data_IF_317253171921
#
_entry.id   IF_317253171921
#
_cell.length_a   1.000
_cell.length_b   1.000
_cell.length_c   1.000
_cell.angle_alpha   90.00
_cell.angle_beta   90.00
_cell.angle_gamma   90.00
#
_symmetry.space_group_name_H-M   'P 1'
#
loop_
_entity.id
_entity.type
_entity.pdbx_description
1 polymer ?
#
# COMPACT_ATOMS: atom_id res chain seq x y z
N UNK A 1 1.23 -38.00 -15.41
CA UNK A 1 0.34 -37.57 -14.54
C UNK A 1 0.53 -35.96 -14.22
N UNK A 2 -1.03 -35.33 -14.70
CA UNK A 2 -0.88 -33.88 -14.59
C UNK A 2 -1.30 -33.40 -13.71
N UNK A 3 0.05 -32.54 -12.70
CA UNK A 3 0.60 -32.32 -11.31
C UNK A 3 -0.89 -31.21 -10.74
N UNK A 4 -1.28 -31.74 -9.94
CA UNK A 4 -2.08 -30.61 -9.15
C UNK A 4 -1.10 -29.47 -8.56
N UNK A 5 -1.13 -28.76 -9.37
CA UNK A 5 -0.46 -27.39 -8.87
C UNK A 5 -1.68 -27.19 -8.23
N UNK A 6 -1.77 -27.20 -6.81
CA UNK A 6 -2.49 -26.40 -5.85
C UNK A 6 -1.67 -24.86 -5.87
N UNK A 7 -1.63 -24.50 -7.04
CA UNK A 7 -1.53 -22.62 -6.71
C UNK A 7 -1.69 -22.40 -5.26
N UNK A 8 -0.80 -21.10 -4.78
CA UNK A 8 -0.83 -20.30 -3.45
C UNK A 8 -2.15 -19.82 -4.04
N UNK A 9 -3.95 -19.81 -3.19
CA UNK A 9 -4.65 -19.69 -2.90
C UNK A 9 -4.56 -17.57 -3.33
N UNK A 10 -4.61 -17.28 -4.54
CA UNK A 10 -4.28 -15.98 -4.48
C UNK A 10 -5.59 -15.70 -3.82
N UNK A 11 -5.40 -14.14 -3.59
CA UNK A 11 -6.39 -13.34 -2.89
C UNK A 11 -6.70 -12.04 -3.73
N UNK A 12 -7.98 -11.86 -4.58
CA UNK A 12 -7.68 -11.43 -5.72
C UNK A 12 -8.54 -10.06 -5.64
N UNK A 13 -8.25 -8.62 -5.41
CA UNK A 13 -9.76 -7.69 -5.90
C UNK A 13 -10.26 -7.63 -6.78
N UNK A 14 -11.26 -7.77 -6.25
CA UNK A 14 -12.62 -7.63 -7.07
C UNK A 14 -12.96 -6.61 -7.81
N UNK A 15 -12.38 -5.44 -7.09
CA UNK A 15 -12.64 -3.71 -7.80
C UNK A 15 -11.48 -3.51 -9.25
N UNK A 16 -10.06 -4.37 -8.85
CA UNK A 16 -8.84 -3.92 -10.39
C UNK A 16 -8.34 -5.32 -10.50
N UNK A 17 -8.90 -6.33 -9.96
CA UNK A 17 -7.80 -7.34 -10.33
C UNK A 17 -6.88 -8.07 -10.20
N UNK A 18 -6.36 -7.13 -9.15
CA UNK A 18 -4.96 -7.17 -8.31
C UNK A 18 -4.92 -8.21 -7.39
N UNK A 19 -3.34 -9.13 -7.65
CA UNK A 19 -3.17 -10.38 -6.91
C UNK A 19 -2.55 -10.18 -5.47
N UNK A 20 -2.70 -10.94 -4.85
CA UNK A 20 -2.25 -10.23 -3.24
C UNK A 20 -1.32 -12.16 -2.68
N UNK A 21 -0.41 -12.52 -2.57
CA UNK A 21 0.34 -13.14 -2.14
C UNK A 21 -0.85 -14.24 -0.38
N UNK A 22 -0.80 -13.08 0.29
CA UNK A 22 -1.77 -13.00 1.59
C UNK A 22 -2.98 -11.96 2.09
N UNK A 23 -4.60 -12.29 2.57
CA UNK A 23 -5.04 -11.81 2.89
C UNK A 23 -5.28 -10.55 3.38
N UNK A 24 -4.27 -10.49 4.74
CA UNK A 24 -3.84 -9.27 5.05
C UNK A 24 -3.12 -8.14 4.12
N UNK A 25 -2.78 -8.33 2.84
CA UNK A 25 -2.10 -7.54 2.33
C UNK A 25 -3.77 -7.09 1.12
N UNK A 26 -4.38 -7.80 0.95
CA UNK A 26 -5.66 -7.27 0.12
C UNK A 26 -6.67 -6.99 1.00
N UNK A 27 -6.62 -6.69 2.23
CA UNK A 27 -7.18 -6.11 3.37
C UNK A 27 -6.84 -4.92 3.60
N UNK A 28 -5.37 -4.73 3.46
CA UNK A 28 -4.88 -3.15 3.52
C UNK A 28 -5.13 -2.59 2.16
N UNK A 29 -5.03 -3.07 0.93
CA UNK A 29 -5.38 -2.91 -0.67
C UNK A 29 -6.68 -2.69 -0.74
N UNK A 30 -7.87 -3.23 -0.11
CA UNK A 30 -9.28 -2.74 -0.02
C UNK A 30 -9.35 -1.19 0.47
N UNK A 31 -8.94 -0.95 1.29
CA UNK A 31 -9.02 0.18 1.88
C UNK A 31 -7.96 1.88 1.00
N UNK A 32 -7.44 1.03 0.02
CA UNK A 32 -7.69 2.52 -1.16
C UNK A 32 -8.76 3.19 -1.61
N UNK A 33 -9.43 1.96 -2.39
CA UNK A 33 -10.74 2.55 -3.30
C UNK A 33 -11.46 3.25 -2.18
N UNK A 34 -11.64 3.35 -0.84
CA UNK A 34 -12.32 3.94 -0.06
C UNK A 34 -12.28 5.19 -0.16
N UNK A 35 -11.13 5.67 -0.73
CA UNK A 35 -10.72 7.13 -0.57
C UNK A 35 -10.23 7.82 0.81
N UNK A 36 -10.87 7.16 1.71
CA UNK A 36 -10.76 7.96 3.30
C UNK A 36 -9.22 7.55 3.65
N UNK A 37 -8.26 8.23 3.39
CA UNK A 37 -7.15 8.27 3.97
C UNK A 37 -7.30 9.31 5.39
N UNK A 38 -7.10 8.39 6.19
CA UNK A 38 -7.48 8.81 7.86
C UNK A 38 -6.19 9.53 8.51
N UNK A 39 -4.80 9.43 8.37
CA UNK A 39 -3.47 10.18 8.50
C UNK A 39 -3.27 11.10 7.48
N UNK A 40 -3.06 12.41 7.72
CA UNK A 40 -2.46 13.23 6.77
C UNK A 40 -0.92 13.43 7.65
N UNK A 41 -0.41 13.59 6.77
CA UNK A 41 1.01 14.23 6.67
C UNK A 41 0.90 15.84 7.20
N UNK A 42 1.31 15.88 8.54
CA UNK A 42 1.57 17.57 8.79
C UNK A 42 2.64 18.43 8.15
N UNK A 43 3.26 17.91 7.24
CA UNK A 43 4.03 18.65 6.73
C UNK A 43 3.91 19.32 5.08
N UNK A 44 2.87 17.92 4.58
CA UNK A 44 2.28 18.09 2.86
C UNK A 44 1.01 18.27 3.07
N UNK A 45 0.23 17.54 3.83
CA UNK A 45 -1.08 16.97 3.80
C UNK A 45 -1.53 15.62 2.69
N UNK A 46 -0.50 15.27 2.49
CA UNK A 46 -0.94 13.77 1.80
C UNK A 46 -1.57 12.79 2.88
N UNK A 47 -2.50 12.39 2.32
CA UNK A 47 -3.44 11.25 3.57
C UNK A 47 -2.58 9.90 2.89
N UNK A 48 -2.86 9.23 4.20
CA UNK A 48 -2.60 7.88 4.25
C UNK A 48 -3.53 6.98 5.37
N UNK A 49 -3.49 5.48 4.55
CA UNK A 49 -4.55 4.30 4.95
C UNK A 49 -4.37 3.86 6.28
N UNK A 50 -2.74 3.79 6.35
CA UNK A 50 -2.36 3.60 7.52
C UNK A 50 -0.82 4.45 8.69
N UNK A 51 -0.56 3.99 9.44
CA UNK A 51 0.19 4.94 10.64
C UNK A 51 1.69 4.74 10.12
N UNK A 52 1.93 3.13 9.82
CA UNK A 52 3.49 2.96 9.44
C UNK A 52 3.87 3.28 8.02
N UNK A 53 2.56 4.07 7.05
CA UNK A 53 3.00 4.61 5.62
C UNK A 53 3.09 5.84 5.82
N UNK A 54 2.61 6.43 6.81
CA UNK A 54 2.51 7.88 7.70
C UNK A 54 3.79 8.28 7.83
N UNK A 55 4.27 7.47 9.04
CA UNK A 55 5.47 7.47 9.35
C UNK A 55 6.64 7.47 8.95
N UNK A 56 6.86 6.10 7.99
CA UNK A 56 7.80 6.57 6.98
C UNK A 56 7.87 7.50 5.95
N UNK A 57 6.63 8.14 5.52
CA UNK A 57 6.68 9.17 5.05
C UNK A 57 7.13 10.52 5.73
N UNK A 58 6.66 10.58 6.88
CA UNK A 58 7.34 11.55 7.54
C UNK A 58 8.67 11.54 7.56
N UNK A 59 9.37 11.11 7.51
CA UNK A 59 11.08 11.05 7.82
C UNK A 59 11.43 11.87 6.35
N UNK A 60 10.76 11.47 5.56
CA UNK A 60 11.20 12.35 4.12
C UNK A 60 11.25 13.67 4.03
N UNK A 61 10.74 14.62 4.93
CA UNK A 61 10.85 15.59 5.67
C UNK A 61 11.72 16.15 6.57
N UNK A 62 12.09 15.08 7.53
CA UNK A 62 13.18 15.62 8.27
C UNK A 62 14.41 15.24 7.80
N UNK A 63 14.74 14.57 6.92
CA UNK A 63 16.32 13.95 6.47
C UNK A 63 16.49 14.23 5.29
N UNK A 64 17.42 15.29 4.72
CA UNK A 64 17.04 15.75 3.43
C UNK A 64 18.09 14.63 2.64
N UNK A 65 18.53 13.79 2.95
CA UNK A 65 19.82 12.35 2.45
C UNK A 65 18.68 11.54 1.99
N UNK A 66 17.50 11.33 2.68
CA UNK A 66 16.36 10.60 2.11
C UNK A 66 15.81 10.60 1.01
N UNK A 67 15.75 12.18 1.03
CA UNK A 67 14.55 12.98 -0.29
C UNK A 67 14.77 12.02 -1.70
N UNK A 68 15.83 11.56 -1.85
CA UNK A 68 16.18 10.39 -3.30
C UNK A 68 15.18 9.16 -2.72
N UNK A 69 15.39 8.61 -2.21
CA UNK A 69 14.75 7.57 -1.50
C UNK A 69 13.55 6.71 -1.87
N UNK A 70 13.01 8.21 -1.93
CA UNK A 70 11.64 7.74 -1.63
C UNK A 70 10.51 8.60 -2.24
N UNK A 71 10.91 8.56 -3.53
CA UNK A 71 9.79 8.48 -4.98
C UNK A 71 8.39 7.89 -4.08
N UNK A 72 7.84 8.50 -3.50
CA UNK A 72 6.16 7.45 -3.21
C UNK A 72 6.21 6.28 -3.39
N UNK A 73 7.02 4.89 -2.56
CA UNK A 73 6.01 3.90 -2.32
C UNK A 73 5.46 3.93 -1.30
N UNK A 74 4.42 4.43 -1.58
CA UNK A 74 3.55 4.08 -1.45
C UNK A 74 2.46 3.96 -2.61
N UNK A 75 2.90 3.14 -3.77
CA UNK A 75 2.50 2.70 -4.66
C UNK A 75 1.19 1.82 -4.02
N UNK A 76 0.59 1.68 -2.85
CA UNK A 76 -0.29 1.53 -2.22
C UNK A 76 -1.67 2.28 -3.45
N UNK A 77 -1.49 3.25 -3.50
CA UNK A 77 -2.66 4.28 -4.68
C UNK A 77 -2.39 4.15 -5.91
N UNK A 78 -2.09 2.67 -6.45
CA UNK A 78 -2.39 2.51 -8.07
C UNK A 78 -3.20 1.37 -8.29
N UNK A 79 -4.02 1.44 -7.37
CA UNK A 79 -5.70 1.31 -7.90
C UNK A 79 -5.79 2.31 -7.50
#
# INVERSE_FOLDING_TARGET
MKSLQFGPSEFVCKACGKKFSLLRLLNRHIKCHSQMRRYLCKFCFKGFNDTFDLKRHTRTHTDPELRFLALSISDADLC
#
